data_IF_569012666401
#
_entry.id   IF_569012666401
#
_cell.length_a   1.000
_cell.length_b   1.000
_cell.length_c   1.000
_cell.angle_alpha   90.00
_cell.angle_beta   90.00
_cell.angle_gamma   90.00
#
_symmetry.space_group_name_H-M   'P 1'
#
loop_
_entity.id
_entity.type
_entity.pdbx_description
1 polymer ?
#
# COMPACT_ATOMS: atom_id res chain seq x y z
N UNK A 1 17.26 -5.73 -4.75
CA UNK A 1 18.29 -4.56 -5.40
C UNK A 1 17.46 -3.11 -4.83
N UNK A 2 15.90 -2.88 -4.73
CA UNK A 2 15.51 -2.37 -4.26
C UNK A 2 15.54 -1.46 -3.16
N UNK A 3 15.94 -2.41 -2.36
CA UNK A 3 16.24 -1.90 -0.61
C UNK A 3 17.32 -1.35 -0.28
N UNK A 4 18.79 -2.12 -1.22
CA UNK A 4 19.86 -1.39 -1.17
C UNK A 4 20.03 0.16 -2.03
N UNK A 5 19.14 0.54 -2.68
CA UNK A 5 18.80 1.22 -3.70
C UNK A 5 18.11 2.35 -3.14
N UNK A 6 17.04 2.55 -2.15
CA UNK A 6 16.58 3.42 -1.33
C UNK A 6 17.11 3.81 0.15
N UNK A 7 18.14 2.18 0.68
CA UNK A 7 18.62 2.97 1.38
C UNK A 7 20.37 3.80 1.23
N UNK A 8 20.70 3.26 -0.08
CA UNK A 8 21.68 4.54 -0.90
C UNK A 8 21.57 5.87 -1.08
N UNK A 9 19.70 5.83 -1.48
CA UNK A 9 18.73 7.07 -1.94
C UNK A 9 19.16 8.25 -0.59
N UNK A 10 18.44 7.24 0.20
CA UNK A 10 17.95 8.29 1.94
C UNK A 10 19.45 8.77 2.40
N UNK A 11 20.41 7.54 2.11
CA UNK A 11 21.75 8.27 2.70
C UNK A 11 22.48 9.58 1.47
N UNK A 12 22.12 9.31 0.49
CA UNK A 12 22.66 10.28 -0.18
C UNK A 12 21.90 11.39 -0.28
N UNK A 13 20.75 11.81 0.83
CA UNK A 13 19.71 12.66 0.88
C UNK A 13 18.42 13.31 -0.70
N UNK A 14 18.84 12.22 -1.11
CA UNK A 14 18.01 12.24 -2.15
C UNK A 14 15.69 11.45 -1.88
N UNK A 15 15.14 12.90 -2.39
CA UNK A 15 13.77 12.74 -2.09
C UNK A 15 13.18 11.22 -2.33
N UNK A 16 13.09 10.61 -1.66
CA UNK A 16 12.40 9.05 -1.90
C UNK A 16 11.38 8.04 -0.92
N UNK A 17 10.44 7.99 -1.24
CA UNK A 17 9.72 7.34 -0.11
C UNK A 17 10.22 5.83 -0.27
N UNK A 18 9.95 5.05 1.00
CA UNK A 18 10.26 3.92 1.63
C UNK A 18 8.73 3.00 1.51
N UNK A 19 7.82 3.64 1.27
CA UNK A 19 7.01 2.60 1.17
C UNK A 19 6.52 1.98 -0.32
N UNK A 20 6.84 2.55 -1.48
CA UNK A 20 7.00 1.74 -2.76
C UNK A 20 8.12 0.89 -2.52
N UNK A 21 8.98 0.67 -1.98
CA UNK A 21 10.42 -0.46 -1.25
C UNK A 21 9.75 -1.81 -0.91
N UNK A 22 8.82 -1.46 0.18
CA UNK A 22 8.26 -2.56 0.84
C UNK A 22 7.25 -3.18 0.32
N UNK A 23 6.15 -2.52 -0.61
CA UNK A 23 5.59 -3.15 -1.66
C UNK A 23 6.12 -3.76 -2.84
N UNK A 24 6.88 -3.61 -2.98
CA UNK A 24 8.21 -4.46 -4.40
C UNK A 24 8.85 -5.08 -3.70
N UNK A 25 9.32 -5.19 -2.41
CA UNK A 25 9.63 -6.35 -2.28
C UNK A 25 8.86 -7.83 -1.77
N UNK A 26 7.27 -7.44 -0.78
CA UNK A 26 6.80 -8.77 -0.42
C UNK A 26 6.56 -9.43 -1.31
N UNK A 27 5.91 -9.05 -2.72
CA UNK A 27 5.86 -9.64 -3.85
C UNK A 27 6.45 -10.55 -4.15
N UNK A 28 7.90 -10.16 -4.89
CA UNK A 28 8.83 -11.49 -5.48
C UNK A 28 9.20 -12.73 -4.13
N UNK A 29 9.18 -11.56 -2.70
CA UNK A 29 9.53 -12.67 -1.44
C UNK A 29 8.56 -13.82 -1.73
N UNK A 30 7.22 -13.52 -1.43
CA UNK A 30 6.07 -14.32 -1.78
C UNK A 30 6.24 -15.49 -3.09
N UNK A 31 6.70 -14.90 -4.40
CA UNK A 31 6.34 -15.55 -4.94
C UNK A 31 7.85 -16.80 -5.40
N UNK A 32 9.07 -16.84 -4.56
CA UNK A 32 9.77 -17.39 -4.30
C UNK A 32 9.56 -18.57 -3.40
N UNK A 33 8.37 -18.40 -2.06
CA UNK A 33 7.98 -19.42 -1.57
C UNK A 33 7.30 -19.82 -1.98
N UNK A 34 6.74 -19.36 -3.10
CA UNK A 34 5.38 -20.14 -3.91
C UNK A 34 6.36 -21.44 -4.67
N UNK A 35 7.06 -21.26 -5.18
CA UNK A 35 7.93 -22.29 -5.92
C UNK A 35 8.21 -23.53 -5.26
N UNK A 36 8.43 -23.46 -3.94
CA UNK A 36 8.51 -24.58 -2.66
C UNK A 36 7.14 -25.40 -2.73
N UNK A 37 6.09 -25.02 -3.23
CA UNK A 37 4.91 -25.89 -3.48
C UNK A 37 4.57 -26.16 -4.80
N UNK A 38 3.35 -27.15 -4.54
CA UNK A 38 2.86 -27.53 -6.12
C UNK A 38 1.24 -26.29 -6.11
N UNK A 39 1.41 -24.82 -6.09
CA UNK A 39 0.16 -24.14 -6.08
C UNK A 39 -0.27 -23.76 -7.59
N UNK A 40 -1.88 -23.93 -7.52
CA UNK A 40 -2.42 -23.43 -9.12
C UNK A 40 -2.24 -21.98 -8.80
N UNK A 41 -2.66 -21.82 -10.16
CA UNK A 41 -2.64 -20.40 -10.62
C UNK A 41 -3.63 -19.44 -10.20
N UNK A 42 -4.89 -20.15 -9.39
CA UNK A 42 -5.78 -18.79 -8.72
C UNK A 42 -5.00 -18.65 -7.15
N UNK A 43 -4.55 -20.28 -6.71
CA UNK A 43 -4.04 -19.98 -5.19
C UNK A 43 -2.71 -18.74 -5.28
N UNK A 44 -2.16 -19.29 -5.85
CA UNK A 44 -0.50 -18.40 -6.35
C UNK A 44 -0.87 -16.75 -6.82
N UNK A 45 -1.91 -16.65 -6.93
CA UNK A 45 -2.48 -15.11 -6.89
C UNK A 45 -2.92 -14.59 -5.72
N UNK A 46 -3.95 -15.31 -5.14
CA UNK A 46 -4.52 -14.78 -3.67
C UNK A 46 -2.82 -14.75 -2.62
N UNK A 47 -2.33 -15.71 -2.68
CA UNK A 47 -1.08 -15.58 -2.17
C UNK A 47 -0.08 -14.08 -2.48
N UNK A 48 0.30 -13.87 -4.09
CA UNK A 48 0.70 -12.39 -4.03
C UNK A 48 0.12 -11.57 -3.45
N UNK A 49 -1.42 -11.82 -3.83
CA UNK A 49 -2.42 -10.10 -3.40
C UNK A 49 -2.65 -10.26 -1.85
N UNK A 50 -2.08 -11.18 -1.19
CA UNK A 50 -1.99 -11.24 0.40
C UNK A 50 -0.66 -10.57 0.76
N UNK A 51 0.16 -10.89 0.31
CA UNK A 51 1.47 -10.94 0.68
C UNK A 51 1.76 -9.19 0.06
N UNK A 52 1.22 -8.55 -0.48
CA UNK A 52 1.44 -7.37 -1.05
C UNK A 52 0.24 -6.40 -0.30
N UNK A 53 -0.98 -6.53 0.21
CA UNK A 53 -1.33 -6.19 1.42
C UNK A 53 -0.64 -6.27 3.01
N UNK A 54 0.14 -7.50 2.62
CA UNK A 54 1.16 -7.43 4.25
C UNK A 54 2.39 -6.25 4.37
N UNK A 55 3.06 -6.23 2.71
CA UNK A 55 3.61 -5.24 2.67
C UNK A 55 3.41 -3.82 2.72
N UNK A 56 1.78 -3.44 2.62
CA UNK A 56 1.63 -2.28 2.78
C UNK A 56 1.44 -2.02 4.08
N UNK A 57 1.02 -2.71 5.08
CA UNK A 57 0.20 -2.77 5.97
C UNK A 57 1.68 -2.66 7.34
N UNK A 58 2.24 -3.54 7.02
CA UNK A 58 3.43 -3.51 7.35
C UNK A 58 4.67 -1.84 7.78
N UNK A 59 3.98 -1.20 6.71
CA UNK A 59 5.09 0.04 6.31
C UNK A 59 4.13 1.40 7.29
N UNK A 60 2.42 1.23 6.41
CA UNK A 60 1.75 2.54 7.06
C UNK A 60 0.86 1.96 8.24
N UNK A 61 1.12 0.43 8.86
CA UNK A 61 0.09 0.34 9.97
C UNK A 61 -0.81 0.95 10.01
N UNK A 62 -1.79 0.59 8.66
CA UNK A 62 -3.00 0.51 8.45
C UNK A 62 -3.75 -0.80 7.73
N UNK A 63 -3.95 -2.09 8.72
CA UNK A 63 -4.04 -2.81 7.89
C UNK A 63 -5.54 -3.34 7.25
N UNK A 64 -6.46 -2.46 7.47
CA UNK A 64 -7.54 -2.30 6.29
C UNK A 64 -7.19 -1.82 5.04
N UNK A 65 -6.50 -0.60 5.18
CA UNK A 65 -6.25 -0.08 4.29
C UNK A 65 -5.70 -0.50 2.95
N UNK A 66 -4.09 -1.49 3.43
CA UNK A 66 -3.81 -2.72 3.15
C UNK A 66 -4.20 -3.84 2.42
N UNK A 67 -5.42 -4.34 2.99
CA UNK A 67 -6.34 -5.20 2.32
C UNK A 67 -6.97 -4.52 1.31
N UNK A 68 -7.91 -3.49 1.37
CA UNK A 68 -8.28 -3.09 0.15
C UNK A 68 -6.92 -2.62 -0.80
N UNK A 69 -6.23 -2.25 -0.75
CA UNK A 69 -4.60 -1.64 -1.32
C UNK A 69 -4.59 -3.10 -2.12
N UNK A 70 -4.40 -4.37 -1.56
CA UNK A 70 -3.84 -5.35 -2.37
C UNK A 70 -4.87 -6.12 -3.12
N UNK A 71 -5.90 -5.92 -2.98
CA UNK A 71 -7.43 -6.53 -3.70
C UNK A 71 -7.57 -5.18 -4.92
N UNK A 72 -7.25 -3.84 -4.87
CA UNK A 72 -7.51 -3.14 -6.12
C UNK A 72 -6.49 -2.84 -6.74
N UNK A 73 -5.18 -2.92 -6.40
CA UNK A 73 -4.11 -2.53 -7.50
C UNK A 73 -4.14 -3.46 -8.08
N UNK A 74 -4.19 -4.84 -8.21
CA UNK A 74 -3.98 -5.80 -9.35
C UNK A 74 -5.06 -5.50 -10.76
N UNK A 75 -6.01 -5.21 -9.97
CA UNK A 75 -7.47 -4.68 -11.01
C UNK A 75 -8.28 -3.71 -10.72
N UNK A 76 -8.27 -3.07 -10.93
CA UNK A 76 -9.07 -1.74 -11.05
C UNK A 76 -10.87 -2.51 -11.77
N UNK A 77 -11.53 -2.50 -10.75
CA UNK A 77 -12.84 -2.55 -10.82
C UNK A 77 -13.39 -4.12 -11.02
N UNK A 78 -12.34 -4.75 -10.61
CA UNK A 78 -12.74 -6.58 -10.25
C UNK A 78 -12.68 -6.75 -9.02
N UNK A 79 -12.85 -7.20 -7.73
CA UNK A 79 -12.07 -7.61 -6.35
C UNK A 79 -12.59 -8.96 -6.64
N UNK A 80 -11.30 -9.58 -6.31
CA UNK A 80 -11.44 -11.14 -6.14
C UNK A 80 -11.94 -11.28 -4.25
N UNK A 81 -13.33 -11.44 -3.97
CA UNK A 81 -14.03 -12.15 -3.06
C UNK A 81 -13.35 -12.96 -2.28
N UNK A 82 -12.84 -14.00 -2.91
CA UNK A 82 -12.08 -14.97 -2.48
C UNK A 82 -10.39 -14.68 -1.66
N UNK A 83 -9.89 -13.55 -2.35
CA UNK A 83 -8.97 -12.88 -1.55
C UNK A 83 -9.17 -12.23 -0.61
N UNK A 84 -10.06 -11.76 0.11
CA UNK A 84 -10.44 -10.90 0.72
C UNK A 84 -10.24 -11.03 2.66
N UNK A 85 -10.53 -12.23 2.80
CA UNK A 85 -10.53 -12.77 4.32
C UNK A 85 -8.55 -12.87 4.23
N UNK A 86 -7.89 -13.61 3.69
CA UNK A 86 -6.41 -13.97 3.33
C UNK A 86 -6.26 -12.58 3.08
N UNK A 87 -6.30 -11.19 2.62
CA UNK A 87 -5.55 -9.78 2.63
C UNK A 87 -5.70 -9.57 3.62
N UNK A 88 -6.59 -9.32 4.79
CA UNK A 88 -7.09 -9.11 5.39
C UNK A 88 -5.80 -9.78 6.69
N UNK A 89 -5.96 -10.90 6.72
CA UNK A 89 -5.14 -11.65 7.72
C UNK A 89 -3.87 -11.04 7.19
N UNK A 90 -3.47 -11.48 6.17
CA UNK A 90 -1.97 -11.27 5.75
C UNK A 90 -1.60 -9.54 6.21
N UNK A 91 -2.62 -8.66 5.82
CA UNK A 91 -2.16 -7.26 6.67
C UNK A 91 -1.99 -7.37 8.42
N UNK A 92 -3.15 -7.60 8.66
CA UNK A 92 -2.87 -7.62 10.25
C UNK A 92 -1.16 -8.13 10.83
N UNK A 93 -1.26 -9.26 10.10
CA UNK A 93 0.21 -10.11 10.51
C UNK A 93 0.82 -9.51 9.76
N UNK A 94 1.00 -8.73 8.94
CA UNK A 94 2.02 -7.89 8.46
C UNK A 94 2.59 -6.99 9.54
N UNK A 95 1.26 -6.43 9.86
CA UNK A 95 0.92 -5.09 10.70
C UNK A 95 2.16 -5.24 12.15
N UNK A 96 1.47 -6.50 12.66
CA UNK A 96 1.96 -6.76 14.07
C UNK A 96 3.31 -7.40 14.11
N UNK A 97 3.74 -7.93 12.71
CA UNK A 97 5.18 -8.30 12.89
C UNK A 97 6.05 -7.08 12.72
N UNK A 98 5.64 -6.13 12.03
CA UNK A 98 6.60 -4.68 11.81
C UNK A 98 6.79 -4.44 13.60
N UNK A 99 5.26 -3.97 14.18
CA UNK A 99 5.31 -3.77 15.32
C UNK A 99 6.20 -4.65 16.64
N UNK A 100 6.35 -5.80 16.30
CA UNK A 100 6.92 -6.60 17.34
C UNK A 100 8.69 -6.20 16.85
N UNK A 101 9.20 -6.61 15.64
CA UNK A 101 10.80 -5.84 15.17
C UNK A 101 10.39 -3.91 15.47
N UNK A 102 9.85 -3.49 16.32
CA UNK A 102 9.74 -2.16 16.55
C UNK A 102 9.43 -0.80 16.19
N UNK A 103 8.85 -1.53 14.60
CA UNK A 103 8.83 -0.31 14.07
C UNK A 103 7.43 0.94 14.66
N UNK A 104 7.81 2.10 14.32
CA UNK A 104 6.90 2.88 14.72
C UNK A 104 5.71 3.70 13.98
N UNK A 105 4.35 3.53 13.68
CA UNK A 105 3.44 3.85 13.09
C UNK A 105 2.93 5.54 13.35
N UNK A 106 2.72 6.09 12.68
CA UNK A 106 2.52 7.94 12.62
C UNK A 106 0.70 7.52 13.00
N UNK A 107 0.47 7.61 14.30
CA UNK A 107 -1.11 7.86 14.79
C UNK A 107 -1.08 9.57 14.29
N UNK A 108 -1.86 10.23 13.77
CA UNK A 108 -2.15 11.44 13.43
C UNK A 108 -3.75 11.62 14.09
N UNK A 109 -3.77 12.60 15.10
CA UNK A 109 -4.85 13.07 15.92
C UNK A 109 -5.34 14.23 15.35
N UNK A 110 -6.67 14.51 14.32
CA UNK A 110 -7.32 15.37 14.07
C UNK A 110 -8.43 15.93 14.45
N UNK A 111 -8.07 15.83 15.50
CA UNK A 111 -8.53 16.61 16.88
C UNK A 111 -10.01 17.34 16.71
N UNK A 112 -10.95 17.66 15.71
CA UNK A 112 -11.81 17.87 15.60
C UNK A 112 -12.78 18.15 13.89
N UNK A 113 -13.70 16.84 13.90
CA UNK A 113 -14.35 16.89 12.22
C UNK A 113 -15.21 17.23 12.73
N UNK A 114 -15.52 18.85 11.44
CA UNK A 114 -16.58 18.98 11.49
C UNK A 114 -17.98 18.58 10.80
N UNK A 115 -19.16 18.44 11.47
CA UNK A 115 -20.17 17.86 10.77
C UNK A 115 -20.30 17.86 9.79
N UNK A 116 -21.21 16.56 9.32
CA UNK A 116 -21.84 16.20 7.63
C UNK A 116 -22.94 17.46 7.08
N UNK A 117 -22.37 18.74 6.82
CA UNK A 117 -23.50 19.72 6.33
C UNK A 117 -22.84 19.59 4.88
N UNK A 118 -24.05 20.12 3.98
CA UNK A 118 -24.02 20.49 2.58
C UNK A 118 -22.74 21.58 1.89
N UNK A 119 -22.34 22.33 3.00
CA UNK A 119 -20.92 22.97 2.90
C UNK A 119 -19.24 22.04 3.00
N UNK A 120 -19.54 21.49 4.07
CA UNK A 120 -18.48 20.84 4.20
C UNK A 120 -18.40 19.23 3.19
N UNK A 121 -19.36 18.73 3.01
CA UNK A 121 -19.21 17.64 1.55
C UNK A 121 -18.94 18.86 0.40
N UNK A 122 -19.76 19.60 0.20
CA UNK A 122 -18.96 20.50 -1.07
C UNK A 122 -17.31 20.83 -1.21
N UNK A 123 -16.90 21.34 0.32
CA UNK A 123 -15.71 21.60 0.26
C UNK A 123 -14.55 20.71 -0.10
N UNK A 124 -14.89 19.37 0.39
CA UNK A 124 -14.40 17.91 0.42
C UNK A 124 -14.35 17.49 -1.62
N UNK A 125 -15.28 17.93 -1.94
CA UNK A 125 -15.77 17.54 -3.08
C UNK A 125 -14.58 18.10 -4.57
N UNK A 126 -14.58 19.65 -3.53
CA UNK A 126 -13.64 20.64 -4.29
C UNK A 126 -12.17 20.34 -4.21
N UNK A 127 -11.69 19.80 -2.82
CA UNK A 127 -10.26 19.38 -2.48
C UNK A 127 -9.43 18.06 -2.91
N UNK A 128 -10.79 17.05 -3.22
CA UNK A 128 -10.90 16.04 -3.65
C UNK A 128 -10.49 16.19 -5.62
N UNK A 129 -11.09 17.20 -6.09
CA UNK A 129 -10.81 17.81 -7.72
C UNK A 129 -9.64 17.94 -7.46
N UNK A 130 -9.31 19.27 -6.49
CA UNK A 130 -7.68 19.58 -7.07
C UNK A 130 -6.29 18.67 -6.67
N UNK A 131 -6.84 18.16 -5.36
CA UNK A 131 -5.73 16.80 -4.96
C UNK A 131 -5.77 15.85 -5.97
N UNK A 132 -7.11 15.64 -7.05
CA UNK A 132 -6.95 14.63 -8.30
C UNK A 132 -5.70 15.11 -9.43
N UNK A 133 -6.14 16.72 -9.50
CA UNK A 133 -4.85 17.32 -10.66
C UNK A 133 -3.68 17.59 -10.16
N UNK A 134 -3.55 17.65 -9.06
CA UNK A 134 -1.92 17.49 -8.25
C UNK A 134 -1.67 16.37 -8.97
N UNK A 135 -2.22 15.56 -8.23
CA UNK A 135 -1.45 13.89 -8.24
C UNK A 135 -1.40 13.47 -10.32
N UNK A 136 -2.22 14.33 -10.66
CA UNK A 136 -2.04 13.71 -12.36
C UNK A 136 -1.44 14.91 -13.16
N UNK A 137 -0.92 15.89 -12.33
CA UNK A 137 -0.02 16.42 -13.14
C UNK A 137 1.78 16.23 -12.73
N UNK A 138 1.91 15.34 -11.11
CA UNK A 138 2.80 14.76 -10.34
C UNK A 138 3.31 13.66 -11.15
N UNK A 139 2.10 12.92 -11.68
CA UNK A 139 2.61 11.59 -12.44
C UNK A 139 2.92 11.76 -14.11
N UNK A 140 1.97 12.88 -14.79
CA UNK A 140 2.59 13.16 -15.96
C UNK A 140 4.15 13.86 -15.81
N UNK A 141 4.55 14.53 -15.69
CA UNK A 141 5.72 15.33 -14.96
C UNK A 141 7.09 14.11 -14.36
N UNK A 142 6.53 13.18 -13.71
CA UNK A 142 7.49 11.66 -13.57
C UNK A 142 7.92 11.29 -14.95
N UNK A 143 6.81 11.01 -15.79
CA UNK A 143 6.95 10.02 -16.94
C UNK A 143 7.88 11.06 -17.70
N UNK A 144 7.68 12.49 -17.90
CA UNK A 144 8.93 13.51 -18.58
C UNK A 144 10.54 12.88 -18.49
N UNK A 145 10.32 12.95 -17.04
CA UNK A 145 11.56 12.89 -16.20
C UNK A 145 12.55 11.52 -16.16
N UNK A 146 11.95 10.74 -16.79
CA UNK A 146 12.16 9.22 -16.67
C UNK A 146 12.07 8.58 -18.22
#
# INVERSE_FOLDING_TARGET
MILVATTVAHLAGASVGREGTAVQMSVPLADQLSRLGRWNSHSRRVLLTSALSAGFASVFGTPIAGMFFGLEVRRVGRANYDALLPCLISSLVGNEVALALGAKHAVYDIGYVPPIDLWTVASAALAGIAFGVGAMTFVRSMRWCA
#
